data_IF_418437824692
#
_entry.id   IF_418437824692
#
_cell.length_a   1.000
_cell.length_b   1.000
_cell.length_c   1.000
_cell.angle_alpha   90.00
_cell.angle_beta   90.00
_cell.angle_gamma   90.00
#
_symmetry.space_group_name_H-M   'P 1'
#
loop_
_entity.id
_entity.type
_entity.pdbx_description
1 polymer ?
#
# COMPACT_ATOMS: atom_id res chain seq x y z
N UNK A 1 10.81 -8.00 4.87
CA UNK A 1 10.39 -6.40 5.52
C UNK A 1 9.54 -6.77 5.71
N UNK A 2 8.84 -6.06 6.94
CA UNK A 2 7.28 -6.15 7.88
C UNK A 2 6.94 -4.79 8.11
N UNK A 3 5.60 -4.67 7.91
CA UNK A 3 5.00 -3.24 8.07
C UNK A 3 4.87 -3.36 9.59
N UNK A 4 5.48 -2.53 10.29
CA UNK A 4 4.86 -1.82 11.83
C UNK A 4 3.77 -0.75 12.02
N UNK A 5 3.67 0.07 11.00
CA UNK A 5 2.51 1.27 10.88
C UNK A 5 2.09 1.46 9.87
N UNK A 6 0.65 1.75 9.79
CA UNK A 6 -0.03 1.90 8.26
C UNK A 6 -0.73 3.24 8.72
N UNK A 7 -0.40 4.26 7.61
CA UNK A 7 -1.32 5.61 8.24
C UNK A 7 -1.74 5.85 6.58
N UNK A 8 -3.15 6.61 6.86
CA UNK A 8 -3.70 7.04 5.85
C UNK A 8 -4.54 8.72 5.86
N UNK A 9 -4.39 9.11 4.69
CA UNK A 9 -5.14 10.52 4.77
C UNK A 9 -6.15 10.61 3.39
N UNK A 10 -7.21 11.35 3.54
CA UNK A 10 -8.36 11.47 2.22
C UNK A 10 -7.53 13.31 1.82
N UNK A 11 -7.28 13.27 1.09
CA UNK A 11 -7.13 14.74 0.56
C UNK A 11 -7.61 14.93 -0.96
N UNK A 12 -8.78 15.76 -0.80
CA UNK A 12 -9.70 15.95 -1.89
C UNK A 12 -10.07 14.05 -2.42
N UNK A 13 -9.99 13.82 -3.29
CA UNK A 13 -10.11 12.68 -3.82
C UNK A 13 -9.23 11.52 -3.94
N UNK A 14 -8.33 12.05 -3.19
CA UNK A 14 -6.55 11.24 -2.84
C UNK A 14 -6.60 10.39 -2.02
N UNK A 15 -6.80 9.17 -1.78
CA UNK A 15 -5.76 8.89 -0.31
C UNK A 15 -4.34 8.59 -0.51
N UNK A 16 -3.77 8.69 0.73
CA UNK A 16 -2.54 9.20 0.67
C UNK A 16 -2.28 7.98 1.74
N UNK A 17 -1.39 6.98 2.10
CA UNK A 17 -0.89 6.26 2.86
C UNK A 17 0.76 6.44 3.10
N UNK A 18 0.72 5.89 4.57
CA UNK A 18 2.17 5.78 4.18
C UNK A 18 2.55 4.47 5.30
N UNK A 19 3.79 3.91 4.67
CA UNK A 19 4.17 2.57 5.43
C UNK A 19 5.04 2.72 6.31
N UNK A 20 5.57 1.90 7.37
CA UNK A 20 6.78 2.21 7.65
C UNK A 20 6.97 0.83 8.29
N UNK A 21 8.32 0.39 7.49
CA UNK A 21 8.50 -0.94 7.88
C UNK A 21 9.29 -0.98 9.57
N UNK A 22 10.21 -2.04 9.73
CA UNK A 22 10.43 -2.07 11.22
C UNK A 22 11.66 -1.70 11.28
N UNK A 23 12.43 -1.01 10.56
CA UNK A 23 13.58 -0.54 10.65
C UNK A 23 13.49 1.10 10.54
N UNK A 24 11.68 1.75 10.87
CA UNK A 24 11.54 2.98 10.67
C UNK A 24 11.69 3.90 9.45
N UNK A 25 11.82 2.68 8.44
CA UNK A 25 11.72 3.69 7.15
C UNK A 25 10.35 3.73 6.63
N UNK A 26 9.90 5.29 6.13
CA UNK A 26 8.37 4.66 5.69
C UNK A 26 8.59 4.92 4.24
N UNK A 27 7.35 4.84 3.53
CA UNK A 27 7.06 4.99 1.88
C UNK A 27 6.27 5.60 1.93
N UNK A 28 5.54 6.45 0.99
CA UNK A 28 4.18 7.13 0.89
C UNK A 28 3.56 6.48 -0.77
N UNK A 29 2.71 5.78 -1.03
CA UNK A 29 1.70 5.99 -1.97
C UNK A 29 0.17 6.38 -1.88
N UNK A 30 -0.45 6.81 -3.14
CA UNK A 30 -1.31 7.50 -3.46
C UNK A 30 -2.61 6.48 -4.23
N UNK A 31 -3.65 6.38 -4.07
CA UNK A 31 -4.70 6.04 -5.10
C UNK A 31 -5.66 7.01 -5.04
N UNK A 32 -6.17 7.39 -6.46
CA UNK A 32 -7.65 7.46 -6.56
C UNK A 32 -8.66 6.51 -7.23
N UNK A 33 -10.27 6.42 -6.74
CA UNK A 33 -11.43 6.03 -7.16
C UNK A 33 -12.40 7.38 -6.92
N UNK A 34 -12.56 7.81 -7.62
CA UNK A 34 -14.13 8.49 -8.25
C UNK A 34 -14.42 9.52 -6.66
N UNK A 35 -13.83 10.00 -5.83
CA UNK A 35 -13.82 10.47 -4.81
C UNK A 35 -14.39 9.51 -3.44
N UNK A 36 -14.24 8.38 -4.01
CA UNK A 36 -14.77 6.92 -2.68
C UNK A 36 -13.28 6.75 -1.79
N UNK A 37 -12.96 7.88 -0.95
CA UNK A 37 -12.21 7.55 -0.46
C UNK A 37 -12.23 7.04 0.58
N UNK A 38 -13.35 6.77 1.32
CA UNK A 38 -13.68 6.26 2.29
C UNK A 38 -13.94 4.32 1.94
N UNK A 39 -14.29 4.11 1.09
CA UNK A 39 -14.05 3.20 0.33
C UNK A 39 -12.96 2.34 0.13
N UNK A 40 -11.66 3.48 -0.12
CA UNK A 40 -10.50 2.80 -0.37
C UNK A 40 -10.23 2.80 1.36
N UNK A 41 -10.21 3.21 1.76
CA UNK A 41 -9.69 2.99 3.43
C UNK A 41 -10.15 2.14 4.13
N UNK A 42 -11.40 1.65 3.76
CA UNK A 42 -12.11 0.60 3.95
C UNK A 42 -10.90 -0.85 3.55
N UNK A 43 -10.80 -0.95 2.27
CA UNK A 43 -10.05 -1.94 1.98
C UNK A 43 -8.71 -2.13 2.32
N UNK A 44 -8.40 -0.61 2.57
CA UNK A 44 -7.03 -1.00 3.42
C UNK A 44 -6.64 -1.43 4.55
N UNK A 45 -7.85 -1.28 5.39
CA UNK A 45 -7.85 -1.63 6.74
C UNK A 45 -8.22 -3.74 6.64
N UNK A 46 -8.51 -3.61 5.87
CA UNK A 46 -8.78 -5.30 5.51
C UNK A 46 -7.62 -5.78 5.18
N UNK A 47 -6.95 -5.14 4.49
CA UNK A 47 -5.72 -5.67 4.02
C UNK A 47 -4.41 -5.28 4.93
N UNK A 48 -4.73 -4.48 5.92
CA UNK A 48 -4.08 -4.51 7.24
C UNK A 48 -3.15 -6.26 7.72
N UNK A 49 -4.06 -6.62 7.63
CA UNK A 49 -3.57 -8.08 8.58
C UNK A 49 -2.62 -8.96 7.31
N UNK A 50 -2.86 -9.03 5.71
CA UNK A 50 -1.86 -9.25 4.86
C UNK A 50 -0.86 -7.98 4.96
N UNK A 51 -0.84 -7.49 5.30
CA UNK A 51 0.44 -6.31 5.37
C UNK A 51 1.12 -7.03 6.79
N UNK A 52 0.90 -7.34 7.69
CA UNK A 52 1.26 -7.29 9.05
C UNK A 52 2.48 -8.66 8.56
N UNK A 53 2.66 -9.71 7.69
CA UNK A 53 2.74 -10.56 7.50
C UNK A 53 4.38 -10.22 6.73
N UNK A 54 5.14 -10.96 6.99
CA UNK A 54 6.90 -10.83 6.05
C UNK A 54 6.54 -10.69 4.62
N UNK A 55 7.32 -9.30 4.15
CA UNK A 55 7.00 -9.03 2.96
C UNK A 55 8.27 -9.38 2.15
N UNK A 56 8.37 -10.26 1.25
CA UNK A 56 9.48 -10.68 0.58
C UNK A 56 9.78 -9.49 -1.06
N UNK A 57 9.19 -9.79 -1.79
CA UNK A 57 9.11 -8.19 -3.04
C UNK A 57 8.04 -7.36 -2.70
N UNK A 58 7.42 -6.23 -3.85
CA UNK A 58 6.87 -5.51 -3.99
C UNK A 58 5.77 -6.82 -4.96
N UNK A 59 6.27 -6.99 -5.95
CA UNK A 59 5.83 -7.81 -6.94
C UNK A 59 4.95 -8.90 -6.32
N UNK A 60 6.23 -10.27 -5.90
CA UNK A 60 4.98 -10.84 -5.30
C UNK A 60 3.76 -10.66 -4.34
N UNK A 61 3.76 -9.25 -3.30
CA UNK A 61 3.17 -9.33 -2.59
C UNK A 61 1.43 -8.81 -3.25
N UNK A 62 2.02 -7.43 -4.62
CA UNK A 62 0.60 -7.41 -5.54
C UNK A 62 0.24 -8.71 -5.97
N UNK A 63 0.90 -9.75 -6.41
CA UNK A 63 0.17 -11.06 -7.05
C UNK A 63 -0.40 -11.53 -6.07
N UNK A 64 0.24 -11.94 -5.12
CA UNK A 64 -0.71 -12.35 -3.68
C UNK A 64 -1.89 -11.93 -3.38
N UNK A 65 -1.84 -10.44 -3.28
CA UNK A 65 -3.10 -9.72 -2.93
C UNK A 65 -4.03 -9.56 -4.16
N UNK A 66 -3.67 -9.85 -5.25
CA UNK A 66 -4.28 -9.44 -6.48
C UNK A 66 -4.99 -11.18 -6.44
N UNK A 67 -4.62 -11.95 -5.92
CA UNK A 67 -4.87 -13.37 -6.70
C UNK A 67 -5.94 -13.87 -5.00
N UNK A 68 -5.56 -13.90 -4.19
CA UNK A 68 -6.55 -13.71 -3.12
C UNK A 68 -7.75 -13.34 -2.69
N UNK A 69 -8.10 -12.17 -3.38
CA UNK A 69 -9.29 -11.37 -3.36
C UNK A 69 -9.84 -11.78 -4.98
N UNK A 70 -10.92 -12.88 -4.92
CA UNK A 70 -11.71 -13.03 -5.83
C UNK A 70 -12.72 -12.08 -6.74
N UNK A 71 -12.69 -11.19 -6.30
CA UNK A 71 -13.97 -10.26 -6.26
C UNK A 71 -13.08 -9.07 -6.66
N UNK A 72 -12.27 -8.75 -7.76
CA UNK A 72 -11.08 -7.79 -8.20
C UNK A 72 -12.07 -6.32 -8.41
N UNK A 73 -11.77 -5.35 -8.23
CA UNK A 73 -12.73 -4.41 -8.28
C UNK A 73 -11.54 -3.00 -8.56
N UNK A 74 -11.88 -1.92 -8.92
CA UNK A 74 -11.23 -0.55 -9.68
C UNK A 74 -10.62 0.01 -8.40
N UNK A 75 -11.64 -0.18 -7.18
CA UNK A 75 -11.42 0.40 -5.87
C UNK A 75 -10.10 -0.45 -5.10
N UNK A 76 -9.95 -1.94 -5.35
CA UNK A 76 -9.08 -2.91 -4.64
C UNK A 76 -8.01 -2.54 -5.65
N UNK A 77 -7.70 -2.15 -6.63
CA UNK A 77 -6.54 -2.29 -7.73
C UNK A 77 -6.22 -1.19 -7.11
N UNK A 78 -6.83 -0.24 -7.10
CA UNK A 78 -6.34 1.59 -6.32
C UNK A 78 -5.69 1.34 -4.82
N UNK A 79 -5.99 0.42 -4.29
CA UNK A 79 -5.65 0.36 -2.83
C UNK A 79 -4.16 -0.41 -3.16
N UNK A 80 -4.26 -1.39 -3.90
CA UNK A 80 -3.25 -2.36 -4.15
C UNK A 80 -2.15 -1.24 -4.83
N UNK A 81 -2.39 -0.27 -5.20
CA UNK A 81 -1.32 0.05 -6.27
C UNK A 81 -0.55 1.21 -5.49
N UNK A 82 -1.54 1.92 -4.90
CA UNK A 82 -1.16 2.90 -3.66
C UNK A 82 0.28 1.97 -2.42
N UNK A 83 -0.16 0.48 -1.71
CA UNK A 83 0.59 -0.48 -1.36
C UNK A 83 2.00 -0.32 -2.03
N UNK A 84 1.33 -0.76 -2.76
CA UNK A 84 2.56 -1.28 -4.20
C UNK A 84 3.67 -0.06 -3.84
N UNK A 85 3.21 1.11 -4.34
CA UNK A 85 4.31 2.27 -4.74
C UNK A 85 4.30 2.83 -3.44
N UNK A 86 4.32 2.50 -2.16
CA UNK A 86 4.91 2.57 -0.99
C UNK A 86 6.06 1.87 -0.48
N UNK A 87 5.71 0.84 -0.60
CA UNK A 87 6.63 -0.21 -0.67
C UNK A 87 7.74 -0.40 -1.38
N UNK A 88 7.58 0.05 -2.74
CA UNK A 88 8.96 0.53 -3.50
C UNK A 88 9.04 1.79 -3.07
N UNK A 89 9.10 2.83 -2.57
CA UNK A 89 9.15 3.98 -1.76
C UNK A 89 10.11 3.79 -0.68
N UNK A 90 9.87 2.55 0.22
CA UNK A 90 10.57 1.89 1.19
C UNK A 90 11.92 1.07 0.66
N UNK A 91 11.92 0.57 -0.35
CA UNK A 91 12.73 -0.07 -0.91
C UNK A 91 14.17 0.90 -1.86
N UNK A 92 13.69 1.99 -2.17
CA UNK A 92 14.33 3.17 -2.85
C UNK A 92 15.05 3.85 -1.82
N UNK A 93 14.30 3.64 -0.50
CA UNK A 93 15.23 4.87 0.64
C UNK A 93 16.02 3.75 1.13
N UNK A 94 15.55 2.58 1.67
CA UNK A 94 16.90 1.71 2.33
C UNK A 94 18.07 1.33 1.28
N UNK A 95 18.56 1.40 -0.20
CA UNK A 95 19.30 1.68 -0.85
C UNK A 95 19.93 3.21 -0.95
N UNK A 96 19.07 4.10 -0.63
CA UNK A 96 19.55 5.50 -0.94
C UNK A 96 19.44 5.54 -2.71
N UNK A 97 18.35 5.00 -3.33
CA UNK A 97 18.42 5.49 -4.48
C UNK A 97 16.85 6.58 -4.05
N UNK A 98 16.45 7.31 -5.76
CA UNK A 98 15.12 7.40 -5.72
C UNK A 98 14.35 6.92 -6.35
N UNK A 99 13.11 6.47 -6.15
CA UNK A 99 12.11 5.86 -6.90
C UNK A 99 11.76 5.77 -8.37
N UNK A 100 12.11 7.20 -8.82
CA UNK A 100 12.15 7.38 -10.16
C UNK A 100 13.62 6.85 -11.10
#
# INVERSE_FOLDING_TARGET
MKISKIEHWIVDKWMIIRLTNENGVSGLGEGNFWSYGNVMTTILDQLSEDLSNPIYSPDYLFNQLYRKYSFRSPALTAVLSAIDMAIWDIKAKEVNLPLW
#
